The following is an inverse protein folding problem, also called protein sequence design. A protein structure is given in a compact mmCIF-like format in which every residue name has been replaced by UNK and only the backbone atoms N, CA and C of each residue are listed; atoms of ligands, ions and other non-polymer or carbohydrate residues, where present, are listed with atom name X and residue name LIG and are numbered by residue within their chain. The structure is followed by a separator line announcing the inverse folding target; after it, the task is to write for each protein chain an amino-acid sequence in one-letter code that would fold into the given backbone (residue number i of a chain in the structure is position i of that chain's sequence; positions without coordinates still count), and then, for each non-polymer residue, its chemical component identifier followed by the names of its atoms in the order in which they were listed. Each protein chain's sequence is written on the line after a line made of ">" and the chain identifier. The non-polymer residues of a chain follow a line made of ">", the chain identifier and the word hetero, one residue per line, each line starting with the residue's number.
data_IF_925938750682
#
_entry.id   IF_925938750682
#
_cell.length_a   1.000
_cell.length_b   1.000
_cell.length_c   1.000
_cell.angle_alpha   90.00
_cell.angle_beta   90.00
_cell.angle_gamma   90.00
#
_symmetry.space_group_name_H-M   'P 1'
#
loop_
_entity.id
_entity.type
_entity.pdbx_description
1 polymer ?
#
# COMPACT_ATOMS: atom_id res chain seq x y z
N UNK A 1 -0.80 3.57 -19.56
CA UNK A 1 -2.01 4.13 -18.64
C UNK A 1 -2.11 5.48 -19.23
N UNK A 2 -3.30 6.16 -19.30
CA UNK A 2 -3.41 7.69 -19.49
C UNK A 2 -3.21 8.33 -18.35
N UNK A 3 -2.02 9.20 -18.44
CA UNK A 3 -1.88 10.16 -17.20
C UNK A 3 -2.57 10.45 -16.20
N UNK A 4 -3.96 10.75 -16.21
CA UNK A 4 -5.40 10.56 -15.46
C UNK A 4 -5.38 9.32 -14.77
N UNK A 5 -5.45 8.04 -15.18
CA UNK A 5 -5.46 6.61 -14.64
C UNK A 5 -3.83 6.85 -13.44
N UNK A 6 -2.90 7.61 -14.07
CA UNK A 6 -1.80 7.17 -12.87
C UNK A 6 -1.61 8.38 -11.99
N UNK A 7 -1.82 9.50 -11.81
CA UNK A 7 -2.30 10.40 -11.23
C UNK A 7 -3.78 10.14 -9.79
N UNK A 8 -4.65 9.14 -10.53
CA UNK A 8 -5.62 8.74 -9.35
C UNK A 8 -5.18 7.37 -8.69
N UNK A 9 -4.15 6.42 -9.22
CA UNK A 9 -3.06 5.18 -8.46
C UNK A 9 -2.65 6.43 -7.22
N UNK A 10 -1.62 7.21 -7.82
CA UNK A 10 -0.96 7.74 -6.77
C UNK A 10 -1.79 8.54 -5.66
N UNK A 11 -3.01 9.01 -6.15
CA UNK A 11 -3.81 9.76 -4.71
C UNK A 11 -4.38 8.72 -3.86
N UNK A 12 -4.59 7.71 -4.27
CA UNK A 12 -5.72 6.68 -3.37
C UNK A 12 -4.05 5.67 -2.40
N UNK A 13 -2.77 5.66 -3.40
CA UNK A 13 -2.06 5.53 -2.61
C UNK A 13 -1.47 5.89 -1.47
N UNK A 14 -1.41 7.48 -1.41
CA UNK A 14 -1.51 8.48 -0.67
C UNK A 14 -2.58 8.42 0.48
N UNK A 15 -3.74 8.49 0.08
CA UNK A 15 -4.36 8.06 1.06
C UNK A 15 -4.00 6.80 1.80
N UNK A 16 -3.77 5.57 1.54
CA UNK A 16 -3.46 4.60 2.18
C UNK A 16 -2.48 4.57 3.12
N UNK A 17 -1.38 5.74 2.43
CA UNK A 17 -0.59 5.46 3.78
C UNK A 17 -0.73 6.92 4.81
N UNK A 18 -1.33 7.87 4.14
CA UNK A 18 -1.58 8.79 5.09
C UNK A 18 -2.61 7.96 6.49
N UNK A 19 -3.49 7.02 5.95
CA UNK A 19 -4.29 6.61 6.71
C UNK A 19 -3.70 5.66 7.52
N UNK A 20 -2.14 4.83 7.26
CA UNK A 20 -1.49 4.13 7.76
C UNK A 20 -0.80 4.86 9.06
N UNK A 21 -0.35 5.81 8.58
CA UNK A 21 0.43 6.50 9.28
C UNK A 21 -0.43 7.42 10.74
N UNK A 22 -1.59 7.50 10.25
CA UNK A 22 -2.61 8.07 11.76
C UNK A 22 -2.99 6.77 12.73
N UNK A 23 -3.17 5.61 12.14
CA UNK A 23 -3.34 3.86 12.30
C UNK A 23 -2.10 4.15 13.70
N UNK A 24 -0.76 4.49 13.22
CA UNK A 24 0.16 3.96 13.94
C UNK A 24 0.33 4.87 14.63
N UNK A 25 0.54 6.54 14.25
CA UNK A 25 0.40 7.47 15.03
C UNK A 25 -0.22 7.73 16.71
N UNK A 26 -1.85 7.52 16.39
CA UNK A 26 -2.22 6.66 17.33
C UNK A 26 -2.27 5.70 18.58
N UNK A 27 -2.08 4.69 18.06
CA UNK A 27 -1.28 3.61 18.80
C UNK A 27 -0.60 3.66 19.43
N UNK A 28 0.55 4.77 18.71
CA UNK A 28 1.86 5.47 19.63
C UNK A 28 1.32 6.66 20.77
N UNK A 29 0.79 7.47 20.26
CA UNK A 29 0.24 8.40 21.38
C UNK A 29 -0.89 7.54 22.61
N UNK A 30 -1.39 6.87 21.90
CA UNK A 30 -2.07 6.14 23.25
C UNK A 30 -1.50 5.16 24.27
N UNK A 31 -0.06 4.60 24.20
CA UNK A 31 0.67 4.20 25.08
C UNK A 31 0.58 3.00 24.75
N UNK A 32 -0.23 2.32 23.62
CA UNK A 32 -0.71 0.76 23.09
C UNK A 32 0.45 0.32 22.52
N UNK A 33 1.72 0.48 23.54
CA UNK A 33 3.05 -0.61 22.80
C UNK A 33 2.44 -1.97 22.34
N UNK A 34 1.70 -2.67 22.86
CA UNK A 34 1.50 -3.66 21.95
C UNK A 34 0.81 -3.71 20.60
N UNK A 35 -0.38 -2.58 20.55
CA UNK A 35 -0.78 -2.16 19.46
C UNK A 35 0.00 -1.97 18.36
N UNK A 36 1.10 -1.06 18.48
CA UNK A 36 1.95 0.05 17.61
C UNK A 36 3.31 -1.18 17.60
N UNK A 37 3.29 -1.99 18.44
CA UNK A 37 5.11 -3.15 18.26
C UNK A 37 4.11 -4.47 16.96
N UNK A 38 2.95 -4.43 17.06
CA UNK A 38 2.26 -5.75 15.89
C UNK A 38 1.86 -4.93 14.60
N UNK A 39 1.54 -3.53 15.29
CA UNK A 39 1.53 -2.88 13.57
C UNK A 39 2.95 -2.74 12.79
N UNK A 40 3.67 -2.56 13.43
CA UNK A 40 5.05 -2.09 13.03
C UNK A 40 5.88 -3.59 12.57
N UNK A 41 5.11 -5.02 13.34
CA UNK A 41 5.68 -5.93 12.84
C UNK A 41 5.33 -6.84 11.97
N UNK A 42 3.87 -5.99 11.26
CA UNK A 42 2.94 -6.51 10.20
C UNK A 42 3.90 -5.63 9.03
N UNK A 43 4.13 -4.61 9.00
CA UNK A 43 4.94 -3.86 7.96
C UNK A 43 5.97 -4.16 7.87
N UNK A 44 6.81 -4.75 8.66
CA UNK A 44 8.30 -4.91 8.31
C UNK A 44 8.21 -6.64 7.63
N UNK A 45 7.37 -7.64 8.07
CA UNK A 45 6.67 -9.01 7.41
C UNK A 45 6.43 -8.80 5.70
N UNK A 46 5.21 -7.89 6.11
CA UNK A 46 4.81 -7.92 4.25
C UNK A 46 5.40 -6.86 3.55
N UNK A 47 6.86 -6.02 3.92
CA UNK A 47 7.52 -5.63 3.48
C UNK A 47 8.70 -6.61 2.89
N UNK A 48 8.74 -7.46 3.40
CA UNK A 48 10.07 -8.30 3.28
C UNK A 48 9.48 -9.57 2.83
N UNK A 49 8.09 -9.92 2.67
CA UNK A 49 7.19 -10.77 1.95
C UNK A 49 7.14 -10.34 0.06
N UNK A 50 6.83 -8.71 0.16
CA UNK A 50 6.44 -8.57 -1.07
C UNK A 50 8.10 -8.45 -1.70
N UNK A 51 9.07 -7.94 -0.64
CA UNK A 51 10.49 -8.11 -1.48
C UNK A 51 10.83 -9.51 -2.12
N UNK A 52 10.30 -10.46 -1.05
CA UNK A 52 10.97 -11.87 -1.61
C UNK A 52 10.59 -12.45 -2.52
N UNK A 53 9.16 -11.96 -2.43
CA UNK A 53 8.19 -12.39 -3.87
C UNK A 53 8.14 -11.70 -4.98
N UNK A 54 8.99 -10.83 -5.24
CA UNK A 54 8.79 -9.92 -6.36
C UNK A 54 7.38 -8.98 -6.06
N UNK A 55 6.70 -8.84 -5.33
CA UNK A 55 5.36 -8.66 -5.64
C UNK A 55 5.24 -6.98 -5.55
N UNK A 56 5.07 -6.52 -6.88
CA UNK A 56 4.90 -5.04 -7.33
C UNK A 56 3.04 -4.85 -7.86
N UNK A 57 1.99 -4.06 -7.15
CA UNK A 57 1.26 -4.17 -7.43
C UNK A 57 0.84 -3.33 -8.48
N UNK A 58 1.94 -2.10 -8.49
CA UNK A 58 1.73 -1.56 -9.28
C UNK A 58 2.69 -1.53 -10.99
N UNK A 59 3.66 -2.31 -10.98
CA UNK A 59 4.04 -2.82 -11.87
C UNK A 59 2.85 -3.96 -12.63
N UNK A 60 2.17 -4.28 -11.97
CA UNK A 60 1.31 -5.10 -12.38
C UNK A 60 -0.01 -4.58 -12.92
N UNK A 61 0.14 -2.91 -12.66
CA UNK A 61 -0.78 -2.24 -13.23
C UNK A 61 -0.42 -1.55 -14.20
N UNK A 62 0.60 -1.68 -14.59
CA UNK A 62 1.44 -0.56 -15.70
C UNK A 62 1.74 0.63 -14.92
N UNK A 63 2.01 1.12 -13.87
CA UNK A 63 2.60 1.67 -13.42
C UNK A 63 4.07 1.46 -12.99
N UNK A 64 5.16 2.00 -13.62
CA UNK A 64 6.33 2.21 -13.52
C UNK A 64 6.76 3.17 -12.97
N UNK A 65 7.45 2.61 -12.04
CA UNK A 65 8.10 3.63 -11.10
C UNK A 65 10.08 3.92 -11.54
N UNK A 66 10.07 4.86 -11.54
CA UNK A 66 11.71 5.19 -12.09
C UNK A 66 12.55 4.53 -11.35
N UNK A 67 11.36 3.81 -9.08
CA UNK A 67 12.54 3.50 -9.14
C UNK A 67 12.26 1.90 -8.86
N UNK A 68 12.32 1.03 -8.98
CA UNK A 68 11.86 -1.00 -9.18
C UNK A 68 11.83 -1.49 -7.58
N UNK A 69 12.36 -0.59 -6.61
CA UNK A 69 11.86 -1.53 -5.52
C UNK A 69 11.27 -0.42 -4.70
N UNK A 70 10.89 0.94 -4.86
CA UNK A 70 9.33 1.77 -4.63
C UNK A 70 8.10 0.65 -4.36
N UNK A 71 7.86 0.07 -5.57
CA UNK A 71 6.33 -0.35 -6.07
C UNK A 71 6.22 -1.74 -4.85
N UNK A 72 7.37 -2.40 -4.62
CA UNK A 72 7.35 -3.41 -3.70
C UNK A 72 7.22 -2.96 -1.92
N UNK A 73 7.82 -2.24 -1.99
CA UNK A 73 7.57 -1.54 -0.71
C UNK A 73 6.59 -0.62 0.09
N UNK A 74 6.30 0.08 -1.47
CA UNK A 74 4.51 0.65 -1.16
C UNK A 74 3.64 -0.89 -1.55
N UNK A 75 3.83 -1.83 -1.97
CA UNK A 75 2.83 -2.78 -1.92
C UNK A 75 3.20 -3.74 -0.66
N UNK A 76 3.79 -3.72 -0.10
CA UNK A 76 4.24 -3.98 1.28
C UNK A 76 3.61 -3.68 2.56
N UNK A 77 3.47 -2.04 2.57
CA UNK A 77 3.11 -1.30 3.14
C UNK A 77 1.36 -0.84 2.91
N UNK A 78 0.89 -1.11 1.87
CA UNK A 78 -0.57 -1.28 1.84
C UNK A 78 -1.27 -3.08 2.50
N UNK A 79 -0.18 -3.86 2.10
CA UNK A 79 -0.33 -5.32 2.40
C UNK A 79 -0.62 -5.03 4.09
N UNK A 80 0.42 -4.70 4.72
CA UNK A 80 0.07 -3.98 6.22
C UNK A 80 -0.43 -4.23 7.09
N UNK A 81 -2.01 -3.16 6.17
CA UNK A 81 -3.26 -3.00 6.37
C UNK A 81 -4.34 -4.46 6.34
N UNK A 82 -4.10 -5.39 5.69
CA UNK A 82 -4.47 -6.77 5.93
C UNK A 82 -5.08 -6.58 4.32
N UNK A 83 -5.65 -7.59 4.09
CA UNK A 83 -6.61 -7.98 2.73
C UNK A 83 -7.70 -7.10 2.55
N UNK A 84 -8.29 -6.99 3.14
CA UNK A 84 -9.55 -6.28 2.89
C UNK A 84 -8.88 -4.68 2.21
N UNK A 85 -8.10 -4.05 2.77
CA UNK A 85 -7.31 -3.08 2.51
C UNK A 85 -6.90 -2.96 0.67
N UNK A 86 -6.00 -4.28 0.54
CA UNK A 86 -5.26 -4.67 -0.87
C UNK A 86 -6.62 -4.65 -1.44
N UNK A 87 -7.65 -5.35 -1.10
CA UNK A 87 -8.55 -6.15 -1.82
C UNK A 87 -9.29 -4.90 -2.55
N UNK A 88 -10.29 -3.68 -1.78
CA UNK A 88 -10.36 -2.48 -1.91
C UNK A 88 -9.86 -1.43 -2.66
N UNK A 89 -8.01 -1.51 -2.34
CA UNK A 89 -7.24 -0.75 -3.76
C UNK A 89 -7.54 -1.93 -4.56
N UNK A 90 -7.31 -2.58 -5.37
CA UNK A 90 -7.38 -3.61 -6.39
C UNK A 90 -8.79 -3.11 -6.80
N UNK A 91 -10.10 -3.17 -6.15
CA UNK A 91 -11.26 -3.14 -7.40
C UNK A 91 -11.47 -1.78 -7.29
N UNK A 92 -11.08 -0.59 -6.47
CA UNK A 92 -10.64 0.77 -6.46
C UNK A 92 -9.96 1.00 -8.02
N UNK A 93 -9.01 0.65 -8.23
CA UNK A 93 -8.31 0.43 -9.56
C UNK A 93 -9.12 -0.02 -10.16
N UNK A 94 -9.59 -1.47 -10.76
CA UNK A 94 -9.96 -2.01 -11.47
C UNK A 94 -11.09 -1.34 -12.06
N UNK A 95 -11.90 -1.27 -11.23
CA UNK A 95 -13.40 0.51 -11.80
C UNK A 95 -12.74 1.42 -12.55
N UNK A 96 -11.10 1.75 -12.50
CA UNK A 96 -10.73 2.69 -13.25
C UNK A 96 -10.03 1.99 -14.79
N UNK A 97 -9.63 0.78 -14.37
CA UNK A 97 -9.22 0.28 -15.84
C UNK A 97 -10.41 -0.07 -16.48
N UNK A 98 -11.26 -0.52 -15.74
CA UNK A 98 -12.29 -0.50 -16.66
C UNK A 98 -13.39 -0.02 -17.45
N UNK A 99 -13.11 1.17 -16.64
CA UNK A 99 -14.21 2.41 -17.29
C UNK A 99 -12.90 2.77 -18.40
N UNK A 100 -12.58 2.33 -19.58
CA UNK A 100 -12.49 2.51 -20.71
C UNK A 100 -13.09 1.88 -22.00
#
# INVERSE_FOLDING_TARGET
>A
MSMIALSIVMAITVEGLVELGKSIGKAALDGDRKTAATQLAALIISCALCMAAGADVYDALGVSFAVPWLGMILTGILASRGSNYIADFVKRLQTIATDK
#
